data_IF_976926770215
#
_entry.id   IF_976926770215
#
_cell.length_a   1.000
_cell.length_b   1.000
_cell.length_c   1.000
_cell.angle_alpha   90.00
_cell.angle_beta   90.00
_cell.angle_gamma   90.00
#
_symmetry.space_group_name_H-M   'P 1'
#
loop_
_entity.id
_entity.type
_entity.pdbx_description
1 polymer ?
#
# COMPACT_ATOMS: atom_id res chain seq x y z
N UNK A 1 -60.63 -1.17 19.91
CA UNK A 1 -59.22 -0.60 18.56
C UNK A 1 -57.68 -0.09 18.81
N UNK A 2 -56.94 -0.77 19.68
CA UNK A 2 -55.75 -0.58 20.31
C UNK A 2 -54.94 -1.48 19.70
N UNK A 3 -55.22 -2.53 20.22
CA UNK A 3 -54.93 -4.33 19.60
C UNK A 3 -54.15 -4.57 18.62
N UNK A 4 -54.22 -3.68 17.57
CA UNK A 4 -54.20 -4.08 16.09
C UNK A 4 -52.51 -3.74 15.52
N UNK A 5 -52.14 -2.57 16.39
CA UNK A 5 -50.70 -1.60 16.65
C UNK A 5 -49.68 -2.35 16.90
N UNK A 6 -49.77 -3.07 18.22
CA UNK A 6 -48.73 -3.85 18.98
C UNK A 6 -48.09 -5.43 18.26
N UNK A 7 -49.35 -5.68 17.19
CA UNK A 7 -49.26 -6.78 16.86
C UNK A 7 -47.79 -6.60 15.36
N UNK A 8 -48.24 -5.65 14.40
CA UNK A 8 -47.38 -5.07 13.79
C UNK A 8 -45.61 -4.84 13.90
N UNK A 9 -45.48 -4.73 14.66
CA UNK A 9 -44.12 -4.62 15.99
C UNK A 9 -43.20 -6.13 15.94
N UNK A 10 -44.35 -7.05 16.38
CA UNK A 10 -43.66 -8.29 16.10
C UNK A 10 -43.36 -9.17 15.42
N UNK A 11 -43.52 -8.75 13.98
CA UNK A 11 -42.89 -9.43 12.90
C UNK A 11 -41.59 -10.10 12.44
N UNK A 12 -41.44 -11.44 12.42
CA UNK A 12 -40.18 -12.12 11.75
C UNK A 12 -39.70 -11.37 11.27
N UNK A 13 -40.29 -10.59 9.79
CA UNK A 13 -39.58 -9.71 9.04
C UNK A 13 -38.99 -8.69 9.63
N UNK A 14 -39.46 -7.88 10.96
CA UNK A 14 -39.11 -6.55 11.21
C UNK A 14 -37.48 -7.11 12.14
N UNK A 15 -37.48 -8.05 12.69
CA UNK A 15 -36.50 -8.62 13.15
C UNK A 15 -34.74 -8.99 11.99
N UNK A 16 -35.63 -9.28 10.58
CA UNK A 16 -34.57 -10.07 9.71
C UNK A 16 -34.77 -8.50 8.92
N UNK A 17 -34.79 -7.57 8.96
CA UNK A 17 -34.63 -6.29 8.50
C UNK A 17 -34.03 -5.08 9.63
N UNK A 18 -33.67 -5.16 10.73
CA UNK A 18 -32.65 -5.13 11.35
C UNK A 18 -31.28 -5.15 11.65
N UNK A 19 -31.39 -7.02 11.40
CA UNK A 19 -30.27 -8.05 11.32
C UNK A 19 -29.78 -7.46 10.00
N UNK A 20 -30.33 -7.71 8.83
CA UNK A 20 -29.74 -7.26 7.54
C UNK A 20 -29.06 -5.46 7.16
N UNK A 21 -29.53 -4.75 7.89
CA UNK A 21 -29.62 -3.18 8.16
C UNK A 21 -27.99 -3.13 8.95
N UNK A 22 -27.86 -4.13 10.02
CA UNK A 22 -26.51 -4.39 10.84
C UNK A 22 -25.06 -5.12 10.25
N UNK A 23 -25.59 -6.25 9.41
CA UNK A 23 -24.55 -6.85 8.63
C UNK A 23 -24.53 -6.89 7.44
N UNK A 24 -25.21 -6.13 6.65
CA UNK A 24 -25.05 -5.72 5.01
C UNK A 24 -23.59 -4.47 5.42
N UNK A 25 -23.75 -3.56 5.83
CA UNK A 25 -22.57 -2.54 6.01
C UNK A 25 -21.49 -3.08 6.02
N UNK A 26 -21.28 -4.31 7.13
CA UNK A 26 -20.13 -5.24 7.61
C UNK A 26 -19.48 -6.24 6.56
N UNK A 27 -20.38 -6.31 5.68
CA UNK A 27 -20.22 -6.85 4.40
C UNK A 27 -19.90 -6.23 3.69
N UNK A 28 -19.91 -4.88 3.34
CA UNK A 28 -19.96 -4.55 2.26
C UNK A 28 -18.10 -3.74 2.48
N UNK A 29 -18.11 -3.68 3.76
CA UNK A 29 -16.94 -3.09 4.81
C UNK A 29 -15.71 -4.27 4.23
N UNK A 30 -16.22 -5.27 4.05
CA UNK A 30 -14.77 -6.55 4.28
C UNK A 30 -14.98 -6.67 2.96
N UNK A 31 -16.03 -6.38 1.67
CA UNK A 31 -15.51 -6.29 0.32
C UNK A 31 -14.82 -5.42 -0.22
N UNK A 32 -15.18 -3.90 0.31
CA UNK A 32 -13.74 -3.54 -0.28
C UNK A 32 -13.09 -3.03 0.46
N UNK A 33 -12.89 -3.61 1.51
CA UNK A 33 -11.43 -4.00 2.63
C UNK A 33 -10.34 -4.79 1.57
N UNK A 34 -10.77 -5.44 1.43
CA UNK A 34 -10.47 -7.14 0.03
C UNK A 34 -9.88 -6.01 -1.28
N UNK A 35 -11.05 -5.44 -1.97
CA UNK A 35 -10.27 -4.27 -3.08
C UNK A 35 -9.19 -3.59 -3.15
N UNK A 36 -9.22 -2.89 -1.73
CA UNK A 36 -8.37 -2.27 -1.46
C UNK A 36 -7.51 -2.61 -0.52
N UNK A 37 -7.33 -3.41 0.04
CA UNK A 37 -5.88 -4.69 0.56
C UNK A 37 -5.07 -5.04 -1.27
N UNK A 38 -5.74 -5.54 -1.87
CA UNK A 38 -5.36 -5.66 -3.73
C UNK A 38 -4.80 -4.74 -4.04
N UNK A 39 -5.38 -3.57 -4.33
CA UNK A 39 -4.72 -2.46 -5.09
C UNK A 39 -3.05 -2.08 -3.91
N UNK A 40 -3.73 -2.09 -2.63
CA UNK A 40 -2.19 -1.76 -1.85
C UNK A 40 -0.84 -2.84 -2.42
N UNK A 41 -1.23 -4.40 -2.27
CA UNK A 41 -0.56 -5.37 -2.84
C UNK A 41 0.36 -4.68 -4.65
N UNK A 42 -0.77 -5.35 -5.23
CA UNK A 42 0.24 -4.64 -6.38
C UNK A 42 0.84 -3.33 -6.31
N UNK A 43 0.70 -2.18 -5.61
CA UNK A 43 1.46 -0.95 -5.44
C UNK A 43 2.81 -1.48 -5.03
N UNK A 44 2.98 -2.21 -4.35
CA UNK A 44 3.76 -2.96 -2.75
C UNK A 44 4.33 -3.55 -4.62
N UNK A 45 3.95 -4.36 -5.41
CA UNK A 45 4.80 -5.59 -6.38
C UNK A 45 5.72 -4.28 -6.66
N UNK A 46 4.99 -3.20 -7.71
CA UNK A 46 5.40 -2.04 -8.17
C UNK A 46 6.34 -1.48 -7.89
N UNK A 47 6.28 -1.06 -6.93
CA UNK A 47 7.76 -0.38 -5.92
C UNK A 47 8.92 -1.47 -5.46
N UNK A 48 8.52 -2.39 -5.62
CA UNK A 48 9.60 -3.52 -4.94
C UNK A 48 10.50 -3.98 -6.12
N UNK A 49 9.79 -4.04 -7.82
CA UNK A 49 10.13 -3.79 -8.62
C UNK A 49 11.21 -2.62 -9.46
N UNK A 50 10.78 -1.37 -9.23
CA UNK A 50 11.54 -0.38 -9.56
C UNK A 50 12.27 -0.31 -8.79
N UNK A 51 12.86 -0.77 -6.68
CA UNK A 51 13.42 -0.80 -6.30
C UNK A 51 15.02 -1.26 -6.77
N UNK A 52 14.67 -2.76 -7.07
CA UNK A 52 15.40 -4.06 -8.29
C UNK A 52 15.61 -3.24 -9.51
N UNK A 53 15.08 -2.02 -9.99
CA UNK A 53 15.46 -1.70 -11.07
C UNK A 53 16.18 -0.63 -10.83
N UNK A 54 16.01 0.20 -10.17
CA UNK A 54 16.85 0.98 -9.86
C UNK A 54 18.01 0.30 -8.98
N UNK A 55 18.29 -0.50 -8.34
CA UNK A 55 19.62 -1.42 -8.26
C UNK A 55 20.57 -2.01 -9.10
N UNK A 56 19.92 -2.17 -10.15
CA UNK A 56 20.26 -2.61 -11.21
C UNK A 56 21.11 -1.57 -12.14
N UNK A 57 20.49 -0.24 -11.85
CA UNK A 57 20.92 1.01 -12.58
C UNK A 57 22.49 1.39 -11.54
N UNK A 58 22.02 1.40 -10.30
CA UNK A 58 23.51 1.73 -9.41
C UNK A 58 24.23 0.96 -9.41
N UNK A 59 24.80 0.11 -10.16
CA UNK A 59 25.67 -0.93 -10.35
C UNK A 59 26.40 -0.53 -11.29
N UNK A 60 25.94 0.18 -12.14
CA UNK A 60 26.74 0.54 -13.05
C UNK A 60 27.40 1.79 -13.23
N UNK A 61 28.90 1.23 -13.66
CA UNK A 61 30.02 2.21 -13.62
C UNK A 61 29.67 3.83 -14.12
N UNK A 62 29.78 4.80 -13.80
CA UNK A 62 29.48 6.06 -13.76
C UNK A 62 28.14 6.72 -13.65
N UNK A 63 27.54 5.99 -13.32
CA UNK A 63 25.66 6.25 -12.91
C UNK A 63 25.95 7.05 -11.67
N UNK A 64 24.75 8.34 -11.97
CA UNK A 64 24.52 8.91 -10.88
C UNK A 64 23.33 8.72 -10.06
N UNK A 65 23.35 9.33 -8.56
CA UNK A 65 22.21 9.30 -8.46
C UNK A 65 20.71 9.42 -8.60
N UNK A 66 21.28 10.71 -9.69
CA UNK A 66 19.52 11.61 -10.18
C UNK A 66 19.09 10.03 -11.56
N UNK A 67 20.21 9.67 -11.95
CA UNK A 67 19.86 8.63 -13.00
C UNK A 67 18.84 7.12 -12.70
N UNK A 68 19.56 6.33 -11.25
CA UNK A 68 18.66 5.64 -10.71
C UNK A 68 17.54 6.23 -10.28
N UNK A 69 17.22 7.49 -9.80
CA UNK A 69 15.93 7.98 -9.45
C UNK A 69 14.98 8.51 -10.11
N UNK A 70 15.73 8.83 -11.73
CA UNK A 70 14.93 8.86 -13.01
C UNK A 70 14.19 7.74 -13.44
N UNK A 71 14.84 6.49 -13.07
CA UNK A 71 14.69 5.37 -13.79
C UNK A 71 13.87 4.89 -12.89
N UNK A 72 13.70 4.91 -11.45
CA UNK A 72 12.59 4.52 -10.25
C UNK A 72 11.69 5.17 -10.97
N UNK A 73 11.21 6.30 -10.83
CA UNK A 73 10.00 6.87 -11.36
C UNK A 73 9.76 6.69 -12.47
N UNK A 74 10.71 6.36 -14.03
CA UNK A 74 9.91 6.02 -14.92
C UNK A 74 9.14 4.58 -14.90
N UNK A 75 9.68 3.76 -13.94
CA UNK A 75 9.27 2.57 -13.81
C UNK A 75 7.70 3.02 -13.02
N UNK A 76 7.60 3.12 -11.98
CA UNK A 76 6.85 3.76 -10.91
C UNK A 76 5.61 4.41 -12.61
N UNK A 77 5.87 5.02 -13.05
CA UNK A 77 4.82 5.51 -14.31
C UNK A 77 4.42 4.67 -14.67
N UNK A 78 5.61 3.70 -15.34
CA UNK A 78 5.11 2.45 -15.94
C UNK A 78 4.16 1.57 -15.36
N UNK A 79 4.37 1.51 -14.32
CA UNK A 79 3.21 0.65 -13.14
C UNK A 79 2.11 1.77 -12.83
N UNK A 80 1.73 2.52 -13.76
CA UNK A 80 0.61 2.67 -13.57
C UNK A 80 0.23 3.34 -12.11
N UNK A 81 1.50 3.96 -11.27
CA UNK A 81 1.14 4.41 -10.17
C UNK A 81 1.09 5.94 -10.13
N UNK A 82 -0.25 5.92 -9.21
CA UNK A 82 -0.14 7.71 -9.17
C UNK A 82 0.49 8.68 -8.33
N UNK A 83 0.94 9.56 -8.90
CA UNK A 83 1.98 10.23 -8.41
C UNK A 83 3.33 9.73 -8.19
N UNK A 84 4.21 9.02 -9.36
CA UNK A 84 5.44 8.53 -8.90
C UNK A 84 6.55 9.57 -8.55
N UNK A 85 6.38 10.63 -8.38
CA UNK A 85 6.83 11.57 -7.80
C UNK A 85 7.25 11.57 -6.12
N UNK A 86 6.22 11.04 -5.52
CA UNK A 86 5.89 11.09 -4.54
C UNK A 86 6.97 9.73 -3.37
N UNK A 87 7.63 9.34 -4.49
CA UNK A 87 8.06 8.02 -4.36
C UNK A 87 9.87 8.94 -3.50
N UNK A 88 10.14 8.55 -2.37
CA UNK A 88 11.33 8.90 -1.93
C UNK A 88 12.05 7.48 -2.13
N UNK A 89 13.86 7.74 -2.76
CA UNK A 89 14.57 6.78 -3.30
C UNK A 89 15.55 6.97 -2.83
N UNK A 90 16.17 6.43 -1.99
CA UNK A 90 17.50 6.29 -1.03
C UNK A 90 18.51 5.69 -1.62
N UNK A 91 19.65 6.03 -1.97
CA UNK A 91 20.80 4.78 -2.27
C UNK A 91 21.89 4.93 -1.44
N UNK A 92 22.31 3.72 -1.04
CA UNK A 92 23.60 3.50 0.06
C UNK A 92 24.23 2.33 -0.25
N UNK A 93 26.13 3.20 -0.58
CA UNK A 93 26.53 1.81 -0.55
C UNK A 93 26.76 0.79 0.29
N UNK A 94 27.33 -0.40 0.29
CA UNK A 94 27.17 -1.27 1.64
C UNK A 94 27.80 -2.31 0.97
N UNK A 95 28.06 -3.23 1.78
CA UNK A 95 28.84 -4.39 1.18
C UNK A 95 28.07 -5.83 1.46
N UNK A 96 28.15 -7.15 0.71
CA UNK A 96 27.86 -8.38 0.83
C UNK A 96 28.71 -9.20 1.12
N UNK A 97 27.99 -10.32 2.31
CA UNK A 97 29.12 -11.43 2.15
C UNK A 97 29.39 -12.10 1.09
N UNK A 98 30.24 -12.53 0.36
CA UNK A 98 30.41 -13.80 -0.86
C UNK A 98 31.23 -14.62 -0.11
N UNK A 99 30.80 -16.01 0.06
CA UNK A 99 32.03 -17.02 0.89
C UNK A 99 32.35 -16.56 1.98
N UNK A 100 33.63 -16.75 1.91
CA UNK A 100 34.93 -15.83 3.04
C UNK A 100 34.92 -14.58 2.83
N UNK A 101 34.99 -13.95 1.80
CA UNK A 101 34.76 -12.59 1.65
C UNK A 101 33.77 -11.50 1.39
N UNK A 102 34.31 -10.48 1.29
CA UNK A 102 32.82 -9.09 1.40
C UNK A 102 33.28 -8.37 -0.37
N UNK A 103 31.82 -8.27 -0.82
CA UNK A 103 31.94 -7.38 -2.04
C UNK A 103 31.26 -6.11 -2.01
N UNK A 104 31.80 -4.99 -2.50
CA UNK A 104 30.88 -3.69 -2.59
C UNK A 104 30.11 -3.98 -3.35
N UNK A 105 28.44 -3.61 -2.46
CA UNK A 105 27.27 -3.18 -3.39
C UNK A 105 26.37 -2.31 -2.76
N UNK A 106 25.37 -2.01 -4.05
CA UNK A 106 24.78 -0.62 -3.88
C UNK A 106 23.35 -1.39 -3.54
N UNK A 107 22.68 -0.69 -2.02
CA UNK A 107 21.48 -0.62 -1.68
C UNK A 107 20.46 0.62 -2.17
N UNK A 108 19.03 0.18 -2.83
CA UNK A 108 18.36 0.53 -3.16
C UNK A 108 17.25 0.80 -2.41
N UNK A 109 16.73 1.95 -1.58
CA UNK A 109 15.36 2.14 -0.45
C UNK A 109 14.32 2.92 -1.50
N UNK A 110 13.13 2.15 -1.84
CA UNK A 110 11.92 2.92 -2.30
C UNK A 110 10.72 3.29 -1.51
N UNK A 111 10.84 3.97 -0.95
CA UNK A 111 8.98 4.89 0.06
C UNK A 111 8.66 5.19 -0.63
N UNK A 112 6.55 4.56 -0.98
CA UNK A 112 6.10 4.92 -1.40
C UNK A 112 4.56 5.17 -0.45
N UNK A 113 4.02 6.70 -0.96
CA UNK A 113 2.78 6.81 0.27
C UNK A 113 1.42 6.09 -0.09
N UNK A 114 1.68 5.36 0.33
CA UNK A 114 0.04 4.69 0.07
C UNK A 114 -1.30 5.30 0.93
N UNK A 115 -2.51 5.39 0.07
CA UNK A 115 -3.61 5.76 0.94
C UNK A 115 -4.73 5.24 0.63
N UNK A 116 -5.68 4.73 1.19
CA UNK A 116 -6.89 3.93 1.23
C UNK A 116 -8.03 5.06 0.57
N UNK A 117 -8.85 4.64 -0.17
CA UNK A 117 -9.98 5.34 -0.79
C UNK A 117 -11.05 5.56 0.14
N UNK A 118 -11.52 4.01 0.33
CA UNK A 118 -12.06 4.46 1.47
C UNK A 118 -12.44 3.66 3.02
N UNK A 119 -11.02 2.85 3.28
CA UNK A 119 -11.16 2.34 4.82
C UNK A 119 -10.57 4.03 5.06
N UNK A 120 -9.76 4.70 4.55
CA UNK A 120 -8.92 5.68 5.29
C UNK A 120 -9.80 6.93 5.81
N UNK A 121 -10.67 7.32 5.28
CA UNK A 121 -12.35 7.89 5.56
C UNK A 121 -12.79 7.81 6.05
N UNK A 122 -13.14 6.27 6.57
CA UNK A 122 -13.65 5.64 7.57
C UNK A 122 -13.14 5.02 8.50
N UNK A 123 -11.91 4.99 8.71
CA UNK A 123 -11.26 4.93 9.97
C UNK A 123 -11.32 6.13 10.99
N UNK A 124 -11.15 7.42 9.94
CA UNK A 124 -11.21 8.58 10.81
C UNK A 124 -12.50 9.16 10.78
N UNK A 125 -13.69 8.60 10.21
CA UNK A 125 -14.78 8.86 10.89
C UNK A 125 -15.37 8.70 12.33
N UNK A 126 -14.65 7.40 12.39
CA UNK A 126 -14.66 6.25 13.75
C UNK A 126 -13.98 6.55 14.89
N UNK A 127 -12.88 7.02 14.15
CA UNK A 127 -11.88 7.11 15.25
C UNK A 127 -11.61 8.57 15.87
N UNK A 128 -11.94 9.56 15.48
CA UNK A 128 -12.01 10.97 15.44
C UNK A 128 -10.87 11.30 15.96
N UNK A 129 -9.78 11.49 14.83
CA UNK A 129 -8.61 12.16 15.10
C UNK A 129 -7.16 11.53 15.81
N UNK A 130 -7.57 9.81 15.85
CA UNK A 130 -6.12 9.12 15.59
C UNK A 130 -4.95 8.58 14.50
N UNK A 131 -4.33 8.51 14.61
CA UNK A 131 -3.16 8.64 13.27
C UNK A 131 -3.85 7.04 12.61
N UNK A 132 -4.86 6.41 12.92
CA UNK A 132 -5.60 5.86 11.94
C UNK A 132 -5.94 6.77 10.74
N UNK A 133 -5.84 5.83 9.89
CA UNK A 133 -6.11 6.67 8.47
C UNK A 133 -4.73 7.68 7.99
N UNK A 134 -3.49 7.95 8.45
CA UNK A 134 -2.36 7.95 7.91
C UNK A 134 -1.48 7.43 6.87
N UNK A 135 -1.29 7.66 5.41
CA UNK A 135 -1.14 6.99 4.38
C UNK A 135 0.45 5.81 4.74
N UNK A 136 -0.22 4.72 4.32
CA UNK A 136 0.34 3.75 4.89
C UNK A 136 1.98 3.77 3.87
N UNK A 137 3.39 4.09 4.56
CA UNK A 137 4.58 3.59 3.87
C UNK A 137 4.57 2.44 3.35
N UNK A 138 4.62 2.36 1.51
CA UNK A 138 5.11 0.74 1.04
C UNK A 138 6.53 1.25 0.94
N UNK A 139 7.17 0.25 1.71
CA UNK A 139 9.16 0.67 1.86
C UNK A 139 9.22 -0.79 0.55
N UNK A 140 10.46 -0.76 -0.21
CA UNK A 140 10.72 -1.59 -0.57
C UNK A 140 12.58 -1.85 -1.25
N UNK A 141 12.98 -2.72 -0.48
CA UNK A 141 14.60 -2.56 -0.87
C UNK A 141 15.19 -3.58 -1.46
N UNK A 142 16.16 -3.03 -2.76
CA UNK A 142 16.64 -4.08 -3.03
C UNK A 142 18.57 -3.54 -3.41
N UNK A 143 19.28 -4.82 -2.96
CA UNK A 143 20.58 -4.63 -2.97
C UNK A 143 21.52 -5.51 -4.12
N UNK A 144 22.41 -4.82 -4.63
CA UNK A 144 22.81 -5.55 -5.84
C UNK A 144 24.28 -5.43 -5.70
N UNK A 145 25.31 -6.46 -5.87
CA UNK A 145 26.83 -6.16 -6.02
C UNK A 145 27.63 -5.29 -7.29
N UNK A 146 28.25 -4.21 -7.30
CA UNK A 146 28.86 -3.94 -7.34
C UNK A 146 29.75 -4.97 -8.74
N UNK A 147 29.67 -4.01 -9.88
CA UNK A 147 30.11 -4.95 -10.81
C UNK A 147 31.95 -4.31 -11.27
#
# INVERSE_FOLDING_TARGET
MSQWLYRRWRSEDGAALIEAALTLPLLLLLSVSIIEFGRAYQVYQVVTNAAREGARVAVLPGTSTSDVTTRVQAYLQAGQISNPSSATVQITSTTISIGAGTAAASRVEVDYPFSFMVLQPVANLVAGGSTLGTPLTLSAVATMRNE
#
